data_IF_747013650856
#
_entry.id   IF_747013650856
#
_cell.length_a   1.000
_cell.length_b   1.000
_cell.length_c   1.000
_cell.angle_alpha   90.00
_cell.angle_beta   90.00
_cell.angle_gamma   90.00
#
_symmetry.space_group_name_H-M   'P 1'
#
loop_
_entity.id
_entity.type
_entity.pdbx_description
1 polymer ?
#
# COMPACT_ATOMS: atom_id res chain seq x y z
N UNK A 1 3.59 35.95 8.53
CA UNK A 1 3.07 37.31 8.60
C UNK A 1 3.25 37.45 7.22
N UNK A 2 1.88 37.56 6.75
CA UNK A 2 -0.03 38.21 6.44
C UNK A 2 -0.09 37.02 6.38
N UNK A 3 -1.42 36.38 6.79
CA UNK A 3 -2.53 37.05 7.94
C UNK A 3 -3.64 37.66 6.72
N UNK A 4 -4.47 36.33 5.81
CA UNK A 4 -5.94 37.18 5.50
C UNK A 4 -6.85 36.03 6.32
N UNK A 5 -7.88 36.27 6.91
CA UNK A 5 -8.81 35.76 7.70
C UNK A 5 -10.31 36.29 7.38
N UNK A 6 -10.85 35.50 6.40
CA UNK A 6 -12.18 35.13 6.62
C UNK A 6 -13.49 36.15 6.43
N UNK A 7 -14.81 35.71 6.17
CA UNK A 7 -15.51 35.45 6.88
C UNK A 7 -16.51 33.94 6.54
N UNK A 8 -16.95 33.23 7.87
CA UNK A 8 -17.86 32.14 7.68
C UNK A 8 -19.66 32.69 8.35
N UNK A 9 -20.93 32.18 7.60
CA UNK A 9 -22.02 32.58 8.29
C UNK A 9 -22.86 33.00 7.42
N UNK A 10 -23.57 31.74 7.16
CA UNK A 10 -24.94 31.91 7.34
C UNK A 10 -25.79 30.44 7.15
N UNK A 11 -26.56 30.18 7.74
CA UNK A 11 -27.65 28.90 8.39
C UNK A 11 -29.04 28.69 8.17
N UNK A 12 -29.19 27.90 7.44
CA UNK A 12 -31.20 27.00 7.18
C UNK A 12 -31.87 28.36 6.42
N UNK A 13 -32.51 27.66 5.52
CA UNK A 13 -33.77 27.28 5.06
C UNK A 13 -34.21 25.96 4.44
N UNK A 14 -35.10 25.46 5.13
CA UNK A 14 -36.02 24.63 4.93
C UNK A 14 -37.06 24.68 4.24
N UNK A 15 -37.67 24.03 2.98
CA UNK A 15 -39.03 24.42 2.30
C UNK A 15 -39.30 23.15 2.01
N UNK A 16 -40.50 22.87 2.52
CA UNK A 16 -41.16 21.38 1.97
C UNK A 16 -42.06 21.28 1.31
N UNK A 17 -42.18 20.14 -0.01
CA UNK A 17 -43.22 19.43 -0.36
C UNK A 17 -44.17 20.13 -1.10
N UNK A 18 -44.23 19.58 -2.70
CA UNK A 18 -45.23 19.02 -2.80
C UNK A 18 -44.96 18.42 -4.49
N UNK A 19 -45.83 16.93 -4.73
CA UNK A 19 -46.25 16.10 -5.73
C UNK A 19 -46.08 16.46 -7.17
N UNK A 20 -45.70 15.31 -7.67
CA UNK A 20 -46.61 15.39 -8.68
C UNK A 20 -45.71 14.63 -10.23
N UNK A 21 -46.31 13.30 -10.72
CA UNK A 21 -45.90 12.25 -11.65
C UNK A 21 -45.68 13.21 -13.17
N UNK A 22 -45.15 12.79 -13.89
CA UNK A 22 -45.38 12.43 -15.26
C UNK A 22 -44.59 12.94 -16.55
N UNK A 23 -44.33 11.69 -17.00
CA UNK A 23 -44.43 11.75 -18.97
C UNK A 23 -42.72 12.61 -19.40
N UNK A 24 -42.02 11.36 -19.99
CA UNK A 24 -41.75 11.46 -21.43
C UNK A 24 -41.75 12.83 -22.48
N UNK A 25 -41.43 13.58 -22.82
CA UNK A 25 -41.20 13.76 -24.68
C UNK A 25 -39.51 14.41 -24.80
N UNK A 26 -39.30 13.81 -25.83
CA UNK A 26 -37.75 14.60 -26.73
C UNK A 26 -38.57 15.70 -27.16
N UNK A 27 -37.48 16.47 -27.28
CA UNK A 27 -37.22 17.59 -28.39
C UNK A 27 -36.20 17.48 -28.93
N UNK A 28 -35.94 17.85 -30.37
CA UNK A 28 -34.82 17.98 -31.22
C UNK A 28 -34.58 19.07 -32.15
N UNK A 29 -33.21 19.29 -32.11
CA UNK A 29 -32.42 20.52 -33.36
C UNK A 29 -32.53 21.41 -33.01
N UNK A 30 -31.65 22.44 -33.33
CA UNK A 30 -30.66 22.63 -34.18
C UNK A 30 -29.43 23.72 -34.25
N UNK A 31 -28.40 23.34 -34.24
CA UNK A 31 -27.03 24.07 -35.05
C UNK A 31 -27.08 25.56 -35.36
N UNK A 32 -25.97 25.72 -34.76
CA UNK A 32 -25.11 26.54 -35.71
C UNK A 32 -23.77 26.35 -35.46
N UNK A 33 -23.02 25.54 -36.42
CA UNK A 33 -21.48 25.58 -36.24
C UNK A 33 -20.53 26.36 -37.57
N UNK A 34 -19.55 26.31 -38.10
CA UNK A 34 -18.62 25.48 -37.87
C UNK A 34 -17.04 26.71 -37.46
N UNK A 35 -16.55 24.91 -37.07
CA UNK A 35 -15.24 25.33 -36.56
C UNK A 35 -14.11 24.09 -36.73
N UNK A 36 -14.06 23.45 -38.08
CA UNK A 36 -13.43 22.42 -38.26
C UNK A 36 -12.00 21.81 -37.38
N UNK A 37 -11.53 20.53 -37.29
CA UNK A 37 -10.37 20.26 -37.36
C UNK A 37 -10.43 18.64 -36.78
N UNK A 38 -10.37 17.27 -38.02
CA UNK A 38 -10.24 16.49 -38.01
C UNK A 38 -9.14 15.69 -37.51
N UNK A 39 -9.48 14.67 -36.55
CA UNK A 39 -8.56 12.92 -36.69
C UNK A 39 -9.43 12.30 -36.06
N UNK A 40 -9.20 10.96 -36.83
CA UNK A 40 -9.93 9.63 -36.62
C UNK A 40 -9.21 8.71 -35.73
N UNK A 41 -10.29 8.36 -34.80
CA UNK A 41 -10.10 6.88 -34.31
C UNK A 41 -10.38 5.63 -35.28
N UNK A 42 -9.65 4.45 -35.21
CA UNK A 42 -9.46 3.76 -35.61
C UNK A 42 -10.40 2.15 -34.57
N UNK A 43 -11.42 1.82 -34.73
CA UNK A 43 -12.05 0.30 -34.45
C UNK A 43 -11.41 -0.97 -34.10
N UNK A 44 -11.27 -1.63 -32.93
CA UNK A 44 -10.28 -3.02 -32.41
C UNK A 44 -10.72 -4.21 -33.63
N UNK A 45 -9.74 -4.46 -34.10
CA UNK A 45 -9.30 -5.71 -35.07
C UNK A 45 -8.91 -7.05 -34.29
N UNK A 46 -10.50 -7.63 -34.19
CA UNK A 46 -10.27 -9.26 -33.30
C UNK A 46 -9.13 -9.99 -34.29
N UNK A 47 -8.15 -10.09 -33.15
CA UNK A 47 -7.00 -11.16 -33.81
C UNK A 47 -7.35 -12.54 -33.37
N UNK A 48 -7.65 -13.62 -33.80
CA UNK A 48 -7.75 -15.23 -33.71
C UNK A 48 -6.46 -15.90 -33.79
N UNK A 49 -6.09 -16.24 -33.08
CA UNK A 49 -5.13 -17.26 -32.04
C UNK A 49 -4.62 -18.43 -32.77
N UNK A 50 -4.06 -18.72 -33.45
CA UNK A 50 -3.51 -20.13 -33.99
C UNK A 50 -2.09 -20.75 -33.74
N UNK A 51 -2.55 -21.78 -32.70
CA UNK A 51 -1.49 -22.46 -32.29
C UNK A 51 0.20 -23.26 -33.20
N UNK A 52 0.60 -22.79 -33.10
CA UNK A 52 1.75 -23.20 -34.34
C UNK A 52 2.54 -24.45 -32.94
N UNK A 53 2.46 -25.81 -33.88
CA UNK A 53 3.24 -27.02 -33.46
C UNK A 53 4.46 -26.59 -33.31
N UNK A 54 5.52 -27.82 -32.53
CA UNK A 54 6.81 -27.71 -32.59
C UNK A 54 7.22 -28.93 -33.51
N UNK A 55 8.03 -29.00 -34.56
CA UNK A 55 8.31 -29.86 -34.86
C UNK A 55 10.17 -30.42 -34.65
N UNK A 56 10.38 -31.17 -33.96
CA UNK A 56 11.75 -31.55 -33.75
C UNK A 56 12.20 -32.00 -35.20
N UNK A 57 13.27 -32.06 -35.46
CA UNK A 57 14.27 -32.47 -36.52
C UNK A 57 15.58 -32.62 -36.19
N UNK A 58 16.54 -33.66 -36.45
CA UNK A 58 17.92 -33.49 -35.87
C UNK A 58 19.03 -33.79 -37.07
N UNK A 59 19.98 -33.72 -36.67
CA UNK A 59 21.53 -33.76 -37.57
C UNK A 59 22.26 -32.73 -38.16
N UNK A 60 23.05 -32.28 -37.63
CA UNK A 60 24.44 -32.53 -38.37
C UNK A 60 25.86 -31.92 -38.90
N UNK A 61 26.54 -31.35 -39.02
CA UNK A 61 27.65 -30.89 -39.85
C UNK A 61 27.73 -30.10 -41.30
N UNK A 62 29.08 -28.78 -40.22
CA UNK A 62 29.68 -28.35 -40.54
C UNK A 62 29.40 -27.67 -41.97
N UNK A 63 29.47 -26.14 -42.28
CA UNK A 63 30.18 -25.22 -43.66
C UNK A 63 30.01 -24.29 -43.45
N UNK A 64 30.83 -23.16 -43.64
CA UNK A 64 31.21 -21.52 -43.98
C UNK A 64 30.19 -21.44 -44.90
N UNK A 65 29.89 -20.24 -45.08
CA UNK A 65 29.27 -19.87 -45.94
C UNK A 65 28.09 -18.40 -45.43
N UNK A 66 28.32 -16.77 -46.06
CA UNK A 66 27.57 -16.09 -45.99
C UNK A 66 26.25 -16.23 -46.13
N UNK A 67 25.44 -14.94 -45.19
CA UNK A 67 24.30 -14.84 -45.36
C UNK A 67 24.44 -13.54 -46.20
N UNK A 68 23.34 -13.45 -47.06
CA UNK A 68 22.89 -12.43 -47.85
C UNK A 68 21.60 -11.70 -47.57
N UNK A 69 21.81 -10.41 -47.69
CA UNK A 69 20.77 -9.29 -46.87
C UNK A 69 19.18 -9.50 -47.92
N UNK A 70 18.04 -9.52 -47.09
CA UNK A 70 17.18 -9.08 -47.58
C UNK A 70 16.09 -10.22 -47.39
N UNK A 71 15.16 -10.39 -46.08
CA UNK A 71 13.86 -10.19 -46.44
C UNK A 71 12.99 -9.30 -45.03
N UNK A 72 13.10 -8.40 -45.24
CA UNK A 72 12.67 -7.33 -44.39
C UNK A 72 10.92 -7.03 -44.92
N UNK A 73 10.20 -7.39 -43.97
CA UNK A 73 8.60 -7.47 -43.72
C UNK A 73 8.58 -5.77 -43.29
N UNK A 74 8.26 -4.96 -44.08
CA UNK A 74 8.00 -3.14 -43.69
C UNK A 74 6.08 -3.65 -42.69
N UNK A 75 6.58 -3.26 -41.51
CA UNK A 75 5.49 -3.18 -40.68
C UNK A 75 5.58 -1.25 -39.95
N UNK A 76 4.88 -0.41 -40.56
CA UNK A 76 5.30 1.16 -40.36
C UNK A 76 4.80 1.42 -38.70
N UNK A 77 5.77 2.76 -39.04
CA UNK A 77 5.82 3.85 -37.79
C UNK A 77 5.32 3.99 -36.59
N UNK A 78 5.88 3.21 -35.88
CA UNK A 78 5.78 3.85 -34.62
C UNK A 78 7.61 4.20 -34.11
N UNK A 79 8.05 5.49 -33.93
CA UNK A 79 9.46 5.96 -33.54
C UNK A 79 10.14 4.57 -32.94
N UNK A 80 10.67 3.89 -33.49
CA UNK A 80 11.81 3.14 -32.60
C UNK A 80 12.97 4.19 -32.15
N UNK A 81 13.34 5.14 -31.49
CA UNK A 81 14.80 5.26 -31.48
C UNK A 81 15.22 4.36 -31.43
N UNK A 82 16.49 4.46 -32.22
CA UNK A 82 18.01 3.76 -31.96
C UNK A 82 18.29 4.05 -30.45
N UNK A 83 18.19 2.73 -30.05
CA UNK A 83 19.11 2.70 -28.58
C UNK A 83 20.42 2.77 -29.03
N UNK A 84 20.87 3.86 -29.37
CA UNK A 84 22.42 4.36 -28.99
C UNK A 84 22.25 3.84 -27.79
N UNK A 85 23.16 2.82 -27.80
CA UNK A 85 24.65 2.34 -26.72
C UNK A 85 25.43 3.76 -25.70
N UNK A 86 24.75 4.62 -25.39
CA UNK A 86 25.01 5.57 -24.50
C UNK A 86 25.84 4.50 -23.26
N UNK A 87 26.83 4.53 -23.04
CA UNK A 87 27.94 4.03 -22.09
C UNK A 87 27.46 5.25 -20.20
N UNK A 88 26.62 5.83 -20.57
CA UNK A 88 26.49 6.36 -19.33
C UNK A 88 26.09 5.34 -18.34
N UNK A 89 26.63 4.99 -17.02
CA UNK A 89 25.61 4.63 -15.84
C UNK A 89 24.69 5.19 -16.13
N UNK A 90 23.14 4.58 -16.54
CA UNK A 90 21.90 5.55 -16.06
C UNK A 90 21.65 5.05 -14.52
N UNK A 91 21.93 5.98 -14.11
CA UNK A 91 21.96 6.62 -12.33
C UNK A 91 20.07 6.27 -11.95
N UNK A 92 20.12 5.28 -11.46
CA UNK A 92 18.57 4.52 -10.62
C UNK A 92 17.90 5.70 -10.28
N UNK A 93 16.71 6.57 -10.46
CA UNK A 93 15.79 7.69 -9.79
C UNK A 93 15.32 7.16 -9.17
N UNK A 94 14.15 6.34 -8.99
CA UNK A 94 13.58 5.94 -8.11
C UNK A 94 14.04 5.04 -6.68
N UNK A 95 13.82 5.55 -5.77
CA UNK A 95 14.53 4.80 -4.02
C UNK A 95 13.75 4.01 -4.13
N UNK A 96 14.71 3.59 -2.80
CA UNK A 96 14.15 2.52 -2.45
C UNK A 96 14.08 2.00 -0.59
N UNK A 97 13.43 2.04 -0.29
CA UNK A 97 12.96 2.00 1.13
C UNK A 97 13.04 0.39 1.54
N UNK A 98 13.73 -0.06 2.68
CA UNK A 98 13.95 -0.87 3.01
C UNK A 98 13.94 -0.88 5.03
N UNK A 99 12.52 -1.68 5.09
CA UNK A 99 12.68 -2.04 6.87
C UNK A 99 13.36 -3.02 6.92
N UNK A 100 14.49 -2.34 8.50
CA UNK A 100 15.35 -3.15 9.32
C UNK A 100 14.67 -3.83 10.35
N UNK A 101 15.03 -5.06 10.05
CA UNK A 101 14.36 -6.21 10.59
C UNK A 101 15.41 -7.17 11.71
N UNK A 102 15.10 -7.90 12.14
CA UNK A 102 16.40 -9.32 12.47
C UNK A 102 16.92 -9.81 11.72
N UNK A 103 16.36 -9.92 10.46
CA UNK A 103 17.67 -10.77 9.56
C UNK A 103 17.90 -9.77 8.87
N UNK A 104 18.35 -8.25 9.75
CA UNK A 104 18.52 -6.90 8.48
C UNK A 104 19.37 -5.76 9.49
N UNK A 105 19.43 -6.17 10.85
CA UNK A 105 19.75 -5.64 12.01
C UNK A 105 21.39 -5.17 12.22
N UNK A 106 21.63 -6.51 11.83
CA UNK A 106 23.59 -6.21 11.82
C UNK A 106 24.24 -5.68 11.07
N UNK A 107 25.48 -5.10 11.44
CA UNK A 107 26.32 -3.63 10.62
C UNK A 107 26.48 -4.47 9.27
N UNK A 108 26.61 -5.74 9.33
CA UNK A 108 26.92 -6.16 7.94
C UNK A 108 25.82 -6.28 6.80
N UNK A 109 24.82 -6.78 7.38
CA UNK A 109 23.57 -6.44 6.49
C UNK A 109 23.18 -5.34 6.30
N UNK A 110 22.72 -4.12 6.96
CA UNK A 110 22.83 -2.65 7.33
C UNK A 110 23.55 -2.14 5.84
N UNK A 111 24.89 -3.14 6.00
CA UNK A 111 25.92 -2.33 4.72
C UNK A 111 25.64 -2.49 3.14
N UNK A 112 25.22 -3.93 3.67
CA UNK A 112 25.40 -4.97 2.65
C UNK A 112 23.85 -4.65 1.90
N UNK A 113 22.91 -3.97 2.68
CA UNK A 113 21.50 -3.46 1.54
C UNK A 113 21.84 -1.98 0.92
N UNK A 114 22.81 -1.03 1.71
CA UNK A 114 23.21 0.27 1.79
C UNK A 114 23.80 0.08 0.14
N UNK A 115 24.90 -1.19 -0.13
CA UNK A 115 25.92 -0.96 -1.71
C UNK A 115 25.10 -1.98 -2.49
N UNK A 116 24.05 -2.11 -1.79
CA UNK A 116 22.90 -2.85 -2.91
C UNK A 116 21.75 -2.17 -3.57
N UNK A 117 22.04 -1.11 -2.92
CA UNK A 117 21.22 0.28 -3.44
C UNK A 117 20.19 0.48 -2.44
N UNK A 118 19.72 0.02 -1.37
CA UNK A 118 19.03 0.93 -0.15
C UNK A 118 19.04 2.35 -0.46
N UNK A 119 17.96 3.01 -0.24
CA UNK A 119 18.38 4.97 -0.42
C UNK A 119 17.79 5.18 1.55
N UNK A 120 16.84 4.60 1.75
CA UNK A 120 16.34 4.55 3.45
C UNK A 120 16.09 3.29 4.12
N UNK A 121 16.29 3.92 5.25
CA UNK A 121 16.54 2.91 5.97
C UNK A 121 14.92 2.89 6.72
N UNK A 122 13.92 2.75 6.64
CA UNK A 122 12.78 2.09 7.45
C UNK A 122 12.96 1.56 9.07
N UNK A 123 12.66 2.60 9.95
CA UNK A 123 12.12 1.89 11.49
C UNK A 123 10.85 2.06 11.91
N UNK A 124 10.13 0.64 11.93
CA UNK A 124 8.69 0.12 12.51
C UNK A 124 8.51 0.03 13.51
N UNK A 125 7.90 1.70 14.06
CA UNK A 125 7.70 1.27 15.61
C UNK A 125 6.61 0.53 16.64
N UNK A 126 5.95 -0.11 15.20
CA UNK A 126 4.95 -1.24 15.51
C UNK A 126 5.72 -2.44 16.48
N UNK A 127 7.10 -2.25 16.32
CA UNK A 127 7.87 -3.41 16.66
C UNK A 127 9.32 -3.28 17.43
N UNK A 128 10.03 -4.21 17.86
CA UNK A 128 11.24 -3.17 19.15
C UNK A 128 10.96 -2.59 19.97
N UNK A 129 12.00 -1.52 20.67
CA UNK A 129 11.83 -1.00 21.75
C UNK A 129 13.03 0.12 21.00
N UNK A 130 12.51 1.29 21.55
CA UNK A 130 13.89 2.46 21.19
C UNK A 130 15.27 2.15 21.30
N UNK A 131 16.07 1.00 22.40
CA UNK A 131 17.02 0.53 22.44
C UNK A 131 17.42 -0.48 21.16
N UNK A 132 16.57 -0.96 20.76
CA UNK A 132 16.94 -1.81 19.68
C UNK A 132 17.04 -1.16 18.47
N UNK A 133 15.96 0.25 18.00
CA UNK A 133 16.22 0.88 17.06
C UNK A 133 17.51 2.32 17.10
N UNK A 134 17.91 2.28 18.06
CA UNK A 134 19.15 3.17 18.27
C UNK A 134 20.55 2.42 18.13
N UNK A 135 20.02 1.42 17.95
CA UNK A 135 21.71 0.41 17.28
C UNK A 135 21.65 0.52 15.86
N UNK A 136 20.27 0.43 15.14
CA UNK A 136 20.26 0.53 13.62
C UNK A 136 20.50 1.85 13.20
N UNK A 137 20.29 3.23 13.72
CA UNK A 137 20.35 4.59 13.70
C UNK A 137 21.67 4.70 13.81
N UNK A 138 22.32 4.15 14.65
CA UNK A 138 23.77 4.02 15.05
C UNK A 138 24.59 3.52 13.88
N UNK A 139 24.47 2.48 13.35
CA UNK A 139 25.05 1.73 12.31
C UNK A 139 24.99 2.18 11.18
N UNK A 140 23.53 3.18 10.88
CA UNK A 140 23.37 3.63 9.78
C UNK A 140 23.88 5.10 9.69
N UNK A 141 24.22 5.92 10.59
CA UNK A 141 24.79 7.13 10.91
C UNK A 141 26.50 6.77 10.54
N UNK A 142 27.26 5.33 11.28
CA UNK A 142 28.29 4.83 11.09
C UNK A 142 28.77 4.96 9.63
N UNK A 143 27.88 4.03 8.62
CA UNK A 143 27.90 3.73 7.29
C UNK A 143 27.93 5.30 6.95
N UNK A 144 27.13 5.87 6.32
CA UNK A 144 27.19 7.19 6.04
C UNK A 144 28.54 8.23 6.48
N UNK A 145 29.15 8.30 7.90
CA UNK A 145 30.35 8.88 8.19
C UNK A 145 31.63 8.31 7.12
N UNK A 146 31.43 6.96 6.71
CA UNK A 146 32.89 6.63 5.33
C UNK A 146 32.75 7.11 4.40
N UNK A 147 31.79 7.85 3.59
CA UNK A 147 31.43 8.12 2.31
C UNK A 147 30.97 10.18 2.27
N UNK A 148 31.79 10.43 1.38
CA UNK A 148 31.04 11.92 0.90
C UNK A 148 30.11 11.81 0.79
N UNK A 149 29.56 10.77 -0.38
CA UNK A 149 28.78 10.95 -1.61
C UNK A 149 27.64 9.92 -1.93
N UNK A 150 27.44 8.87 -0.51
CA UNK A 150 26.82 7.76 -0.08
C UNK A 150 26.03 8.24 0.98
N UNK A 151 24.91 8.70 1.44
CA UNK A 151 24.48 8.54 2.33
C UNK A 151 22.82 7.88 2.64
N UNK A 152 22.41 7.49 3.93
CA UNK A 152 20.97 6.96 3.39
C UNK A 152 20.73 7.27 4.87
N UNK A 153 19.23 7.81 4.07
CA UNK A 153 17.95 8.32 5.47
C UNK A 153 17.40 7.52 5.78
N UNK A 154 17.10 8.06 6.96
CA UNK A 154 16.40 7.37 8.49
C UNK A 154 14.87 7.17 8.43
N UNK A 155 13.95 6.37 7.96
CA UNK A 155 12.61 6.61 8.30
C UNK A 155 12.16 6.35 9.65
N UNK A 156 11.89 7.18 10.84
CA UNK A 156 10.53 6.70 11.56
C UNK A 156 8.99 6.15 11.08
N UNK A 157 8.24 4.95 10.96
CA UNK A 157 7.65 4.97 10.59
C UNK A 157 6.53 4.68 12.32
N UNK A 158 5.81 5.30 12.35
CA UNK A 158 4.69 5.24 13.66
C UNK A 158 4.06 4.58 13.85
N UNK A 159 3.57 3.63 15.01
CA UNK A 159 2.76 2.46 15.39
C UNK A 159 1.15 2.70 14.67
N UNK A 160 0.94 3.86 14.96
CA UNK A 160 -0.47 5.07 14.84
C UNK A 160 -1.54 4.37 15.41
N UNK A 161 -3.03 4.70 15.54
CA UNK A 161 -3.64 4.21 16.58
C UNK A 161 -4.38 2.86 15.79
N UNK A 162 -4.06 2.11 16.00
CA UNK A 162 -4.56 0.37 15.56
C UNK A 162 -5.39 0.02 16.67
N UNK A 163 -6.63 -0.64 16.36
CA UNK A 163 -7.13 -1.49 17.13
C UNK A 163 -6.40 -3.19 17.23
N UNK A 164 -6.31 -3.94 18.07
CA UNK A 164 -5.97 -4.90 18.11
C UNK A 164 -6.54 -5.92 18.81
N UNK A 165 -6.68 -7.39 18.94
CA UNK A 165 -7.28 -8.38 19.61
C UNK A 165 -6.27 -8.35 20.83
N UNK A 166 -6.61 -8.82 21.91
CA UNK A 166 -5.83 -8.68 23.12
C UNK A 166 -5.20 -10.84 22.61
N UNK A 167 -4.31 -11.04 23.81
CA UNK A 167 -3.45 -12.18 24.05
C UNK A 167 -4.64 -13.30 24.17
N UNK A 168 -4.42 -14.03 22.91
CA UNK A 168 -4.80 -15.39 23.55
C UNK A 168 -3.95 -16.75 24.09
N UNK A 169 -3.88 -17.24 24.87
CA UNK A 169 -3.30 -18.47 25.07
C UNK A 169 -3.14 -19.44 24.33
N UNK A 170 -4.41 -20.15 23.00
CA UNK A 170 -3.99 -20.99 22.20
C UNK A 170 -4.73 -20.18 21.12
N UNK A 171 -4.44 -20.43 19.67
CA UNK A 171 -5.37 -20.23 18.66
C UNK A 171 -6.60 -20.50 18.57
N UNK A 172 -7.41 -19.51 18.33
CA UNK A 172 -8.97 -19.95 18.67
C UNK A 172 -9.37 -20.30 17.08
N UNK A 173 -10.03 -21.12 16.46
CA UNK A 173 -10.85 -21.64 15.30
C UNK A 173 -11.66 -21.17 15.48
N UNK A 174 -11.87 -20.13 14.97
CA UNK A 174 -13.79 -19.65 14.51
C UNK A 174 -14.18 -20.15 13.18
N UNK A 175 -15.56 -20.76 13.52
CA UNK A 175 -16.05 -21.29 12.75
C UNK A 175 -17.73 -20.48 11.88
N UNK A 176 -17.83 -20.42 10.74
CA UNK A 176 -18.68 -19.68 10.35
C UNK A 176 -20.34 -19.91 11.18
N UNK A 177 -21.03 -18.76 11.11
CA UNK A 177 -22.50 -18.93 11.65
C UNK A 177 -21.86 -18.47 13.56
N UNK A 178 -21.19 -19.41 14.02
CA UNK A 178 -20.82 -19.06 15.35
C UNK A 178 -21.40 -17.79 15.84
N UNK A 179 -21.68 -17.69 17.15
CA UNK A 179 -21.29 -16.63 18.40
C UNK A 179 -19.59 -16.12 18.52
N UNK A 180 -19.43 -14.65 18.54
CA UNK A 180 -17.74 -14.67 19.01
C UNK A 180 -17.92 -13.46 19.57
N UNK A 181 -17.49 -12.74 20.49
CA UNK A 181 -17.57 -11.56 21.55
C UNK A 181 -16.47 -10.91 21.33
N UNK A 182 -15.80 -9.36 20.88
CA UNK A 182 -15.03 -8.59 21.29
C UNK A 182 -15.30 -7.95 22.73
N UNK A 183 -14.44 -7.55 23.69
CA UNK A 183 -14.71 -6.67 24.96
C UNK A 183 -13.58 -5.97 25.32
N UNK A 184 -14.16 -4.60 25.82
CA UNK A 184 -12.66 -3.72 25.90
C UNK A 184 -12.32 -4.25 27.26
N UNK A 185 -12.67 -5.24 28.62
CA UNK A 185 -11.96 -5.37 28.83
C UNK A 185 -11.09 -6.25 29.25
N UNK A 186 -9.80 -5.67 29.61
CA UNK A 186 -8.82 -6.01 29.38
C UNK A 186 -8.57 -7.47 29.98
N UNK A 187 -7.50 -8.16 29.44
CA UNK A 187 -7.09 -9.65 29.77
C UNK A 187 -8.25 -10.79 29.26
N UNK A 188 -9.56 -9.95 29.46
CA UNK A 188 -10.48 -11.25 28.94
C UNK A 188 -9.69 -11.73 27.73
N UNK A 189 -9.61 -13.69 27.68
CA UNK A 189 -9.74 -14.50 26.90
C UNK A 189 -9.77 -15.39 26.88
N UNK A 190 -11.33 -15.81 26.81
CA UNK A 190 -12.11 -17.06 26.87
C UNK A 190 -12.25 -17.43 25.68
N UNK A 191 -13.24 -19.01 25.22
CA UNK A 191 -13.02 -19.51 23.78
C UNK A 191 -14.01 -18.78 22.93
N UNK A 192 -14.85 -18.10 23.37
CA UNK A 192 -15.91 -16.80 22.62
C UNK A 192 -15.75 -15.16 23.05
N UNK A 193 -14.60 -15.12 23.75
CA UNK A 193 -14.52 -13.45 23.98
C UNK A 193 -13.35 -13.46 24.12
N UNK A 194 -12.44 -11.95 23.39
CA UNK A 194 -11.41 -11.50 23.66
C UNK A 194 -10.92 -10.39 23.84
N UNK A 195 -10.54 -9.94 24.32
CA UNK A 195 -10.26 -8.32 24.32
C UNK A 195 -9.70 -7.57 23.22
N UNK A 196 -9.74 -6.16 23.54
CA UNK A 196 -9.40 -5.54 22.56
C UNK A 196 -8.60 -4.37 23.10
N UNK A 197 -7.87 -3.81 22.35
CA UNK A 197 -6.83 -2.18 22.90
C UNK A 197 -7.26 -1.04 23.21
N UNK A 198 -8.84 -1.02 22.35
CA UNK A 198 -8.65 0.38 22.22
C UNK A 198 -10.39 0.80 23.11
N UNK A 199 -10.08 1.38 23.78
CA UNK A 199 -11.47 1.77 25.10
C UNK A 199 -12.38 2.11 24.14
N UNK A 200 -12.82 3.37 23.51
CA UNK A 200 -13.62 3.78 22.41
C UNK A 200 -14.69 2.43 21.70
N UNK A 201 -13.59 1.28 21.06
CA UNK A 201 -14.16 0.25 20.19
C UNK A 201 -15.62 0.31 20.31
N UNK A 202 -16.84 0.22 21.72
CA UNK A 202 -17.93 -0.66 21.34
C UNK A 202 -18.81 0.77 21.29
N UNK A 203 -18.28 2.26 20.98
CA UNK A 203 -19.27 3.44 20.60
C UNK A 203 -18.45 3.68 19.26
N UNK A 204 -17.21 2.72 18.28
CA UNK A 204 -16.67 3.19 17.00
C UNK A 204 -17.67 2.34 16.25
N UNK A 205 -18.76 0.85 16.70
CA UNK A 205 -19.27 -0.07 16.27
C UNK A 205 -21.05 0.00 16.57
N UNK A 206 -21.58 -0.42 15.54
CA UNK A 206 -22.94 -0.26 15.19
C UNK A 206 -23.27 -1.66 14.94
N UNK A 207 -24.32 -2.01 15.66
CA UNK A 207 -25.16 -3.48 14.55
C UNK A 207 -25.70 -3.35 13.12
N UNK A 208 -25.26 -4.44 12.09
CA UNK A 208 -24.82 -4.47 11.06
C UNK A 208 -23.44 -4.32 10.30
N UNK A 209 -22.37 -3.70 11.30
CA UNK A 209 -21.45 -2.89 10.65
C UNK A 209 -20.75 -4.58 10.49
N UNK A 210 -19.35 -4.55 9.51
CA UNK A 210 -18.79 -5.56 9.63
C UNK A 210 -17.36 -5.20 10.09
N UNK A 211 -16.72 -6.21 10.97
CA UNK A 211 -15.45 -6.00 11.81
C UNK A 211 -14.62 -7.01 11.14
N UNK A 212 -13.73 -6.57 10.00
CA UNK A 212 -12.65 -7.76 9.51
C UNK A 212 -11.35 -7.84 10.64
N UNK A 213 -10.77 -8.78 10.34
CA UNK A 213 -9.68 -9.38 11.10
C UNK A 213 -8.46 -9.47 10.09
N UNK A 214 -7.08 -9.12 10.26
CA UNK A 214 -6.01 -9.08 9.55
C UNK A 214 -6.60 -8.55 8.06
N UNK A 215 -6.93 -7.71 7.80
CA UNK A 215 -6.96 -7.24 6.73
C UNK A 215 -8.36 -7.80 5.64
N UNK A 216 -9.29 -8.45 6.47
CA UNK A 216 -10.48 -9.37 5.75
C UNK A 216 -10.02 -10.64 6.13
N UNK A 217 -8.98 -11.57 6.38
CA UNK A 217 -8.95 -12.89 6.20
C UNK A 217 -9.99 -13.26 7.11
N UNK A 218 -10.39 -12.66 8.18
CA UNK A 218 -11.73 -12.97 8.87
C UNK A 218 -12.62 -12.06 8.90
N UNK A 219 -13.84 -12.46 9.02
CA UNK A 219 -14.67 -11.16 8.92
C UNK A 219 -16.08 -11.88 9.95
N UNK A 220 -16.41 -10.77 10.48
CA UNK A 220 -17.54 -11.17 11.91
C UNK A 220 -19.00 -9.89 11.54
N UNK A 221 -20.33 -10.28 11.42
CA UNK A 221 -21.34 -9.47 11.85
C UNK A 221 -21.12 -9.21 13.10
N UNK A 222 -21.67 -7.68 13.32
CA UNK A 222 -21.59 -7.10 14.69
C UNK A 222 -23.10 -7.15 14.86
N UNK A 223 -23.84 -8.10 15.75
CA UNK A 223 -25.22 -8.52 16.17
C UNK A 223 -25.89 -7.48 17.13
N UNK A 224 -24.67 -6.99 18.13
CA UNK A 224 -25.19 -6.15 18.97
C UNK A 224 -24.10 -5.72 19.59
N UNK A 225 -24.59 -4.59 20.77
CA UNK A 225 -23.48 -4.31 21.90
C UNK A 225 -24.01 -3.97 23.34
N UNK A 226 -23.27 -4.44 24.39
CA UNK A 226 -23.38 -3.45 25.61
C UNK A 226 -22.92 -2.82 25.77
N UNK A 227 -22.21 -1.77 27.01
CA UNK A 227 -21.71 -1.34 27.45
C UNK A 227 -20.02 -1.28 27.20
N UNK A 228 -19.57 -2.58 27.27
CA UNK A 228 -18.41 -2.94 27.36
C UNK A 228 -17.62 -4.34 26.16
N UNK A 229 -18.65 -4.95 25.33
CA UNK A 229 -18.92 -5.78 24.96
C UNK A 229 -19.96 -5.83 23.46
N UNK A 230 -19.03 -5.91 22.24
CA UNK A 230 -19.47 -6.22 20.71
C UNK A 230 -19.88 -7.69 20.75
N UNK A 231 -20.80 -7.99 20.38
CA UNK A 231 -21.10 -9.22 19.78
C UNK A 231 -21.30 -9.51 18.75
N UNK A 232 -20.83 -10.56 17.93
CA UNK A 232 -20.52 -10.27 16.81
C UNK A 232 -21.14 -12.02 16.44
N UNK A 233 -21.41 -12.48 14.74
CA UNK A 233 -21.50 -13.45 14.04
C UNK A 233 -20.22 -13.38 13.27
N UNK A 234 -19.65 -15.05 13.28
CA UNK A 234 -18.62 -15.17 12.54
C UNK A 234 -19.55 -15.56 11.14
N UNK A 235 -19.01 -14.36 9.58
CA UNK A 235 -19.26 -14.70 8.35
C UNK A 235 -18.21 -15.94 7.71
N UNK A 236 -17.00 -15.16 7.93
CA UNK A 236 -15.88 -16.04 7.42
C UNK A 236 -14.96 -16.07 8.61
N UNK A 237 -14.56 -17.81 8.89
CA UNK A 237 -14.23 -18.05 9.90
C UNK A 237 -13.06 -18.30 9.64
N UNK A 238 -12.34 -18.23 10.71
CA UNK A 238 -10.49 -19.09 10.65
C UNK A 238 -9.57 -18.94 11.47
N UNK A 239 -8.42 -18.51 11.87
CA UNK A 239 -7.38 -18.84 13.20
C UNK A 239 -7.35 -17.92 13.71
N UNK A 240 -8.00 -17.50 14.45
CA UNK A 240 -7.61 -16.16 15.33
C UNK A 240 -6.57 -16.59 16.50
N UNK A 241 -5.16 -15.44 16.29
CA UNK A 241 -3.94 -15.52 17.04
C UNK A 241 -3.82 -14.42 17.91
N UNK A 242 -2.65 -14.06 18.64
CA UNK A 242 -3.15 -12.55 19.45
C UNK A 242 -2.60 -11.97 18.60
N UNK A 243 -3.26 -10.63 19.25
CA UNK A 243 -2.67 -9.09 18.62
C UNK A 243 -3.04 -8.89 16.99
N UNK A 244 -4.28 -9.54 16.56
CA UNK A 244 -4.40 -8.99 15.64
C UNK A 244 -5.29 -8.11 14.99
N UNK A 245 -5.33 -7.77 13.66
CA UNK A 245 -5.78 -6.17 13.68
C UNK A 245 -7.45 -6.14 13.38
N UNK A 246 -8.08 -5.29 13.62
CA UNK A 246 -9.49 -5.27 14.05
C UNK A 246 -9.91 -3.91 13.17
N UNK A 247 -10.51 -3.79 11.92
CA UNK A 247 -11.00 -3.14 11.23
C UNK A 247 -12.62 -2.66 10.93
N UNK A 248 -13.23 -1.63 11.40
CA UNK A 248 -14.91 -1.49 10.62
C UNK A 248 -15.07 -1.53 9.38
N UNK A 249 -15.45 -2.56 8.73
CA UNK A 249 -15.39 -2.22 6.79
C UNK A 249 -16.22 -0.80 6.36
N UNK A 250 -15.63 0.21 5.86
CA UNK A 250 -16.22 1.74 5.43
C UNK A 250 -16.00 2.44 6.32
N UNK A 251 -15.66 2.31 7.65
CA UNK A 251 -15.64 3.65 8.61
C UNK A 251 -14.27 3.24 9.53
N UNK A 252 -13.29 4.57 9.11
CA UNK A 252 -12.39 5.12 9.92
C UNK A 252 -12.92 5.27 11.46
N UNK A 253 -11.78 4.64 12.31
CA UNK A 253 -12.20 4.68 13.58
C UNK A 253 -12.06 6.20 14.34
N UNK A 254 -12.77 6.40 15.49
CA UNK A 254 -12.50 7.80 15.58
C UNK A 254 -11.12 7.85 16.49
N UNK A 255 -10.04 6.99 16.57
CA UNK A 255 -8.70 7.21 17.12
C UNK A 255 -8.66 8.82 16.68
N UNK A 256 -7.47 9.41 17.76
CA UNK A 256 -6.57 10.21 17.40
C UNK A 256 -5.62 9.89 16.32
N UNK A 257 -5.52 10.77 15.60
CA UNK A 257 -4.23 10.56 14.35
C UNK A 257 -2.81 10.03 14.60
N UNK A 258 -2.63 10.81 16.05
CA UNK A 258 -0.97 10.37 16.75
C UNK A 258 -1.91 10.26 18.09
N UNK A 259 -0.75 9.16 19.07
CA UNK A 259 -1.11 8.73 19.83
C UNK A 259 0.04 9.10 20.79
N UNK A 260 -0.53 8.93 22.37
CA UNK A 260 0.64 9.17 23.18
C UNK A 260 2.12 8.72 22.80
N UNK A 261 2.19 7.41 22.68
CA UNK A 261 3.15 6.58 22.47
C UNK A 261 3.96 6.96 20.89
N UNK A 262 2.87 7.67 20.08
CA UNK A 262 3.84 8.33 18.76
C UNK A 262 4.23 9.39 18.84
N UNK A 263 3.51 9.89 20.12
CA UNK A 263 4.99 11.62 20.50
C UNK A 263 5.86 11.44 20.99
N UNK A 264 5.75 9.87 21.99
CA UNK A 264 7.48 9.25 22.30
C UNK A 264 8.32 8.97 21.49
N UNK A 265 7.52 7.79 20.45
CA UNK A 265 8.48 7.95 19.67
C UNK A 265 9.11 8.88 18.30
N UNK A 266 8.38 9.99 17.95
CA UNK A 266 8.66 11.15 17.28
C UNK A 266 9.92 11.72 18.18
N UNK A 267 9.42 11.83 19.42
CA UNK A 267 10.20 12.89 20.63
C UNK A 267 11.78 11.88 20.11
N UNK A 268 12.14 10.61 20.49
CA UNK A 268 13.08 9.47 20.09
C UNK A 268 13.73 9.84 19.10
N UNK A 269 12.60 9.96 17.70
CA UNK A 269 13.50 10.55 16.33
C UNK A 269 13.87 11.70 16.33
N UNK A 270 13.48 12.94 16.80
CA UNK A 270 14.08 14.16 17.14
C UNK A 270 15.10 14.10 17.70
N UNK A 271 15.50 13.71 18.74
CA UNK A 271 16.63 13.35 19.58
C UNK A 271 17.97 12.64 18.56
N UNK A 272 17.35 11.93 17.71
CA UNK A 272 18.19 11.05 17.32
C UNK A 272 18.41 11.84 15.42
N UNK A 273 18.21 13.36 15.14
CA UNK A 273 18.11 13.74 14.07
C UNK A 273 17.30 12.87 12.82
N UNK A 274 16.49 11.64 13.27
CA UNK A 274 15.53 11.43 11.94
C UNK A 274 15.23 12.15 10.52
N UNK A 275 15.90 12.10 9.56
CA UNK A 275 15.36 12.68 8.11
C UNK A 275 13.92 12.69 7.86
N UNK A 276 12.94 11.55 8.14
CA UNK A 276 11.68 11.37 7.40
C UNK A 276 10.51 10.64 8.71
N UNK A 277 9.56 11.02 8.95
CA UNK A 277 8.55 10.23 9.81
C UNK A 277 7.13 9.73 8.73
N UNK A 278 7.12 8.62 8.67
CA UNK A 278 5.71 7.93 8.07
C UNK A 278 4.50 7.77 9.38
N UNK A 279 3.57 8.52 9.06
CA UNK A 279 2.59 8.31 10.35
C UNK A 279 1.97 7.38 9.50
N UNK A 280 1.51 6.80 10.39
CA UNK A 280 0.14 5.63 10.01
C UNK A 280 -1.06 6.44 10.11
N UNK A 281 -1.98 5.97 9.44
CA UNK A 281 -3.66 6.41 9.55
C UNK A 281 -4.00 7.62 9.25
N UNK A 282 -3.07 8.41 8.66
CA UNK A 282 -3.34 10.07 8.20
C UNK A 282 -4.59 10.40 8.27
N UNK A 283 -5.48 10.89 8.55
CA UNK A 283 -6.86 11.45 7.31
C UNK A 283 -6.87 12.35 6.66
N UNK A 284 -5.23 13.33 6.50
CA UNK A 284 -5.28 14.26 5.29
C UNK A 284 -3.38 15.15 5.03
N UNK A 285 -3.14 14.83 3.82
CA UNK A 285 -1.92 15.23 3.36
C UNK A 285 -0.20 14.48 3.74
N UNK A 286 -0.12 14.31 2.42
CA UNK A 286 1.38 13.55 2.13
C UNK A 286 1.36 11.94 2.73
N UNK A 287 1.13 11.90 0.86
CA UNK A 287 0.59 9.89 1.07
C UNK A 287 1.57 8.97 0.79
N UNK A 288 1.89 7.86 1.63
CA UNK A 288 2.66 6.83 1.65
C UNK A 288 1.16 5.94 0.76
N UNK A 289 1.05 5.23 0.01
CA UNK A 289 0.23 4.69 -0.54
C UNK A 289 0.30 2.71 0.34
N UNK A 290 0.26 2.80 1.15
CA UNK A 290 0.07 1.64 2.59
C UNK A 290 -0.69 0.48 2.03
N UNK A 291 -0.63 -0.26 0.92
CA UNK A 291 -1.56 -1.34 0.17
C UNK A 291 -2.49 -2.03 0.94
N UNK A 292 -1.36 -2.62 2.13
CA UNK A 292 -2.07 -3.36 3.14
C UNK A 292 -3.08 -3.02 3.81
N UNK A 293 -3.18 -2.13 4.52
CA UNK A 293 -4.06 -1.55 5.71
C UNK A 293 -5.18 -0.90 4.21
N UNK A 294 -4.98 -0.07 3.01
CA UNK A 294 -5.91 0.15 2.29
C UNK A 294 -6.40 -0.82 1.51
N UNK A 295 -6.16 -1.96 1.33
CA UNK A 295 -7.02 -3.34 0.95
C UNK A 295 -7.86 -3.73 2.00
N UNK A 296 -7.16 -3.99 3.32
CA UNK A 296 -8.10 -3.97 4.26
C UNK A 296 -9.67 -3.15 4.24
N UNK A 297 -9.32 -2.17 4.17
CA UNK A 297 -10.33 -0.87 4.85
C UNK A 297 -11.68 -0.89 3.01
N UNK A 298 -10.99 -1.00 2.35
CA UNK A 298 -11.21 -1.77 0.32
C UNK A 298 -11.46 -2.56 -0.04
N UNK A 299 -12.57 -3.10 -1.42
CA UNK A 299 -12.12 -4.20 -2.33
C UNK A 299 -10.85 -3.66 -2.94
N UNK A 300 -10.41 -4.75 -2.67
CA UNK A 300 -9.04 -4.90 -3.62
C UNK A 300 -8.79 -5.15 -4.63
N UNK A 301 -9.61 -5.05 -5.32
CA UNK A 301 -9.83 -4.52 -6.62
C UNK A 301 -9.72 -3.19 -6.90
N UNK A 302 -10.06 -2.08 -6.41
CA UNK A 302 -9.72 -0.48 -6.36
C UNK A 302 -8.74 -0.16 -5.68
N UNK A 303 -8.15 -0.72 -5.03
CA UNK A 303 -6.62 -0.28 -4.82
C UNK A 303 -5.67 0.03 -5.89
N UNK A 304 -5.49 -0.89 -6.68
CA UNK A 304 -4.63 0.04 -7.80
C UNK A 304 -5.33 0.93 -8.54
N UNK A 305 -6.21 1.25 -8.11
CA UNK A 305 -6.88 2.41 -9.16
C UNK A 305 -6.37 3.44 -8.08
N UNK A 306 -6.88 3.82 -7.36
CA UNK A 306 -6.66 4.76 -5.99
C UNK A 306 -5.27 4.71 -5.97
N UNK A 307 -4.44 3.34 -5.68
CA UNK A 307 -3.20 4.34 -6.15
C UNK A 307 -2.34 4.94 -7.23
N UNK A 308 -3.08 4.60 -8.53
CA UNK A 308 -2.79 5.38 -9.46
C UNK A 308 -3.06 7.23 -9.26
N UNK A 309 -4.43 7.45 -8.84
CA UNK A 309 -5.11 8.35 -8.22
C UNK A 309 -4.43 8.98 -7.25
N UNK A 310 -3.69 8.47 -6.23
CA UNK A 310 -2.87 9.09 -5.23
C UNK A 310 -1.73 9.68 -5.78
N UNK A 311 -0.86 8.60 -6.86
CA UNK A 311 0.48 8.86 -7.53
C UNK A 311 0.03 10.85 -8.05
N UNK A 312 -0.71 10.55 -9.32
CA UNK A 312 -1.01 11.41 -9.74
C UNK A 312 -1.58 12.66 -9.02
N UNK A 313 -1.80 12.83 -7.96
CA UNK A 313 -2.49 14.10 -6.73
C UNK A 313 -0.92 14.50 -6.16
N UNK A 314 -0.61 13.40 -5.67
CA UNK A 314 0.78 13.85 -5.33
C UNK A 314 1.83 14.48 -6.39
N UNK A 315 1.85 14.35 -7.28
CA UNK A 315 2.68 14.51 -8.38
C UNK A 315 2.52 16.13 -8.94
N UNK A 316 0.76 16.48 -8.87
CA UNK A 316 0.56 17.41 -9.22
C UNK A 316 0.53 18.49 -8.24
N UNK A 317 1.05 17.84 -7.06
CA UNK A 317 1.51 18.74 -5.85
C UNK A 317 2.95 18.78 -5.38
N UNK A 318 3.65 18.08 -6.68
CA UNK A 318 4.94 18.01 -6.57
C UNK A 318 5.96 17.35 -5.12
N UNK A 319 4.35 16.76 -4.42
CA UNK A 319 4.85 16.42 -3.38
C UNK A 319 5.52 14.64 -3.28
N UNK A 320 6.36 14.15 -2.98
CA UNK A 320 6.68 13.08 -2.56
C UNK A 320 5.77 11.69 -2.43
N UNK A 321 5.91 10.48 -3.18
CA UNK A 321 4.98 9.39 -2.93
C UNK A 321 5.75 8.43 -3.08
N UNK A 322 5.65 7.60 -1.99
CA UNK A 322 5.95 6.00 -1.73
C UNK A 322 4.55 4.68 -2.36
N UNK A 323 5.33 4.10 -2.46
CA UNK A 323 4.18 2.65 -3.26
C UNK A 323 4.93 1.65 -2.42
N UNK A 324 3.92 0.96 -1.32
CA UNK A 324 4.57 -0.01 0.01
C UNK A 324 3.98 -0.97 0.24
N UNK A 325 3.97 -2.01 0.87
CA UNK A 325 3.67 -3.06 1.09
C UNK A 325 3.66 -4.15 0.12
N UNK A 326 3.77 -5.45 0.11
CA UNK A 326 3.72 -6.80 -1.00
C UNK A 326 4.62 -6.64 -2.06
N UNK A 327 5.14 -5.84 -2.28
CA UNK A 327 5.76 -5.68 -3.71
C UNK A 327 6.90 -6.51 -4.05
N UNK A 328 7.34 -7.65 -3.11
CA UNK A 328 8.31 -8.78 -3.47
C UNK A 328 8.09 -9.82 -2.50
N UNK A 329 6.73 -10.11 -1.57
CA UNK A 329 6.21 -10.75 -0.83
C UNK A 329 6.64 -12.69 -1.08
N UNK A 330 6.92 -12.75 -2.24
CA UNK A 330 7.47 -13.94 -2.67
C UNK A 330 8.88 -14.31 -1.65
N UNK A 331 9.25 -13.34 -2.10
CA UNK A 331 11.01 -13.21 -1.56
C UNK A 331 11.54 -13.41 -0.70
N UNK A 332 10.41 -12.94 0.62
CA UNK A 332 10.78 -13.64 1.95
C UNK A 332 10.96 -15.28 2.09
N UNK A 333 10.12 -16.08 1.26
CA UNK A 333 10.65 -17.57 1.34
C UNK A 333 11.52 -18.01 -0.06
N UNK A 334 11.11 -17.13 -1.08
CA UNK A 334 11.91 -17.49 -2.20
C UNK A 334 13.35 -16.73 -2.85
N UNK A 335 14.17 -17.33 -3.28
CA UNK A 335 15.01 -16.44 -4.09
C UNK A 335 14.90 -15.40 -5.28
N UNK A 336 13.45 -15.85 -5.70
CA UNK A 336 13.59 -15.33 -7.31
C UNK A 336 11.93 -14.86 -6.75
N UNK A 337 11.49 -13.29 -7.29
CA UNK A 337 9.91 -12.70 -7.65
C UNK A 337 9.23 -13.53 -8.29
N UNK A 338 8.03 -13.77 -8.18
CA UNK A 338 7.23 -13.82 -9.21
C UNK A 338 7.18 -12.55 -10.33
N UNK A 339 6.54 -13.64 -11.01
CA UNK A 339 6.13 -12.05 -12.54
C UNK A 339 5.41 -11.13 -12.16
N UNK A 340 3.93 -11.43 -11.22
CA UNK A 340 3.33 -10.46 -11.25
C UNK A 340 3.52 -9.52 -9.74
N UNK A 341 4.88 -9.98 -9.02
CA UNK A 341 5.48 -8.78 -8.25
C UNK A 341 6.74 -7.61 -9.30
N UNK A 342 7.02 -8.34 -9.85
CA UNK A 342 8.53 -7.86 -10.70
C UNK A 342 7.62 -7.15 -11.86
N UNK A 343 6.32 -6.87 -12.18
CA UNK A 343 5.35 -6.18 -13.12
C UNK A 343 5.09 -5.60 -12.14
N UNK A 344 4.54 -5.78 -10.75
CA UNK A 344 3.73 -4.46 -9.87
C UNK A 344 4.90 -3.17 -9.47
N UNK A 345 6.19 -3.44 -9.43
CA UNK A 345 6.97 -2.60 -9.28
C UNK A 345 7.14 -1.74 -10.26
N UNK A 346 7.17 -2.52 -11.42
CA UNK A 346 7.15 -1.86 -12.94
C UNK A 346 6.26 -1.18 -13.14
N UNK A 347 5.18 -0.77 -12.93
CA UNK A 347 3.75 -0.11 -12.78
C UNK A 347 3.88 0.74 -12.20
N UNK A 348 4.15 0.63 -10.81
CA UNK A 348 4.01 1.73 -9.29
C UNK A 348 5.34 2.83 -10.24
N UNK A 349 6.65 1.93 -10.59
CA UNK A 349 7.52 3.17 -10.69
C UNK A 349 7.06 4.05 -12.15
N UNK A 350 6.19 3.47 -12.79
CA UNK A 350 5.62 3.87 -14.79
C UNK A 350 4.56 4.83 -14.17
N UNK A 351 4.00 4.33 -13.08
CA UNK A 351 3.14 5.61 -12.98
C UNK A 351 3.89 6.70 -12.09
N UNK A 352 4.81 6.50 -11.26
CA UNK A 352 6.11 7.59 -11.16
C UNK A 352 5.96 7.47 -9.98
N UNK A 353 6.01 6.76 -9.06
CA UNK A 353 6.62 6.54 -7.98
C UNK A 353 7.99 6.93 -7.26
N UNK A 354 8.17 7.75 -6.40
CA UNK A 354 9.21 8.31 -5.71
C UNK A 354 10.15 7.38 -5.48
N UNK A 355 9.08 6.37 -4.48
CA UNK A 355 10.18 5.53 -3.92
C UNK A 355 9.29 4.13 -3.71
N UNK A 356 9.66 2.93 -4.07
CA UNK A 356 9.16 1.43 -3.78
C UNK A 356 9.52 0.92 -2.13
N UNK A 357 9.03 0.80 -1.71
CA UNK A 357 9.28 0.16 0.02
C UNK A 357 9.28 -1.43 0.26
N UNK A 358 10.06 -2.04 0.66
CA UNK A 358 9.88 -3.31 1.41
C UNK A 358 10.03 -3.28 2.68
N UNK A 359 8.85 -4.37 3.32
CA UNK A 359 8.61 -4.45 4.31
C UNK A 359 9.11 -5.61 5.25
N UNK A 360 8.23 -6.86 4.81
CA UNK A 360 8.82 -8.30 5.58
C UNK A 360 9.98 -8.60 4.99
N UNK A 361 10.38 -8.18 3.65
CA UNK A 361 10.75 -8.60 2.43
C UNK A 361 12.28 -8.64 3.03
N UNK A 362 12.52 -7.31 3.59
CA UNK A 362 13.90 -7.09 4.57
C UNK A 362 14.01 -7.35 5.67
N UNK A 363 12.77 -7.13 6.72
CA UNK A 363 12.96 -7.18 7.59
C UNK A 363 13.18 -8.97 8.77
N UNK A 364 12.21 -10.12 7.86
CA UNK A 364 12.54 -11.15 8.13
C UNK A 364 12.37 -11.82 7.08
N UNK A 365 12.97 -11.58 5.73
CA UNK A 365 13.22 -12.68 4.56
C UNK A 365 14.63 -13.34 5.40
N UNK A 366 14.37 -14.16 3.97
CA UNK A 366 15.85 -15.74 4.35
C UNK A 366 17.22 -14.76 3.38
#
# INVERSE_FOLDING_TARGET
MPSINLPAGCSVLKSEGSDRLGSSRHLSRSFSEPGRWSRSAPRPAVSVVRSVRLAEESRAQNGRGFVDEKAFVQYGDGHVGETTNSSGTELRKTKIVCTIGPSTSSREMIWKLAETGMNVARLNMSHGDHASHQKTIDLVKEYNAQFEDKAIAIMLDTKGPEVRSGDVPQPIMLKEGQEFNFTITRGVSTADTVSVNYDDFVNDVEPGDILLVDGGMMSLAVKSKTKDTVKCIVVDGGELKSRRHLNVRGKSATLPSITDKDWEDIKFGVDNDIDFYAVSFVKDAKAMVARGDLGAELPIEEVPLLQEDIIRRCHSMQKPVIVATNMLESMINHPTPTRAEVSDIAIAVREGADAVMLSGETAHGK
#
